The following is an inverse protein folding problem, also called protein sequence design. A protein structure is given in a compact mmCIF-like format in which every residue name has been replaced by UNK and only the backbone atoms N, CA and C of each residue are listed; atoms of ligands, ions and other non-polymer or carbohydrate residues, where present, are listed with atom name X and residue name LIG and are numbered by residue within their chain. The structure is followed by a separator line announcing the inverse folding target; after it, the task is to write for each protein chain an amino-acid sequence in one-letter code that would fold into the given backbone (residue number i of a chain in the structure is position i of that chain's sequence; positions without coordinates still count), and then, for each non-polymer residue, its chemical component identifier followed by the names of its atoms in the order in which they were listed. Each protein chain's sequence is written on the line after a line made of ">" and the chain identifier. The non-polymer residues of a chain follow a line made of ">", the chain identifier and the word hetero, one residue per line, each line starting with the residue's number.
data_IF_216318905670
#
_entry.id   IF_216318905670
#
_cell.length_a   1.000
_cell.length_b   1.000
_cell.length_c   1.000
_cell.angle_alpha   90.00
_cell.angle_beta   90.00
_cell.angle_gamma   90.00
#
_symmetry.space_group_name_H-M   'P 1'
#
loop_
_entity.id
_entity.type
_entity.pdbx_description
1 polymer ?
#
# COMPACT_ATOMS: atom_id res chain seq x y z
N UNK A 1 7.35 -12.62 18.26
CA UNK A 1 8.12 -12.35 19.71
C UNK A 1 9.74 -13.57 18.77
N UNK A 2 10.05 -12.87 17.97
CA UNK A 2 11.62 -13.22 16.77
C UNK A 2 12.85 -13.85 17.85
N UNK A 3 12.34 -13.77 19.07
CA UNK A 3 13.66 -14.88 20.26
C UNK A 3 13.20 -14.79 21.46
N UNK A 4 11.95 -15.87 21.40
CA UNK A 4 11.67 -16.04 23.00
C UNK A 4 12.49 -16.89 23.21
N UNK A 5 13.80 -16.32 23.93
CA UNK A 5 14.56 -17.70 24.98
C UNK A 5 13.82 -18.55 26.01
N UNK A 6 12.62 -18.50 26.31
CA UNK A 6 11.75 -19.16 27.50
C UNK A 6 11.01 -19.87 25.99
N UNK A 7 10.56 -20.96 26.77
CA UNK A 7 10.17 -22.14 26.29
C UNK A 7 8.45 -21.77 26.13
N UNK A 8 7.50 -22.15 25.26
CA UNK A 8 6.36 -21.74 25.25
C UNK A 8 5.69 -22.29 26.48
N UNK A 9 4.59 -22.20 26.86
CA UNK A 9 4.19 -22.18 28.99
C UNK A 9 3.66 -23.43 28.71
N UNK A 10 2.86 -23.72 27.45
CA UNK A 10 2.56 -25.23 27.43
C UNK A 10 3.51 -26.38 27.12
N UNK A 11 4.65 -26.40 26.78
CA UNK A 11 5.46 -27.00 26.22
C UNK A 11 5.91 -28.40 26.99
N UNK A 12 5.81 -28.35 28.39
CA UNK A 12 5.61 -29.67 29.30
C UNK A 12 4.42 -30.50 28.93
N UNK A 13 3.69 -29.93 28.96
CA UNK A 13 2.18 -30.23 28.79
C UNK A 13 1.83 -31.25 27.27
N UNK A 14 2.62 -30.10 26.49
CA UNK A 14 2.73 -30.99 24.80
C UNK A 14 3.40 -32.35 24.72
N UNK A 15 4.55 -31.87 25.17
CA UNK A 15 5.53 -33.57 25.51
C UNK A 15 4.88 -34.19 26.12
N UNK A 16 4.35 -34.28 27.39
CA UNK A 16 3.79 -35.41 27.84
C UNK A 16 2.75 -36.29 27.51
N UNK A 17 2.01 -34.97 26.75
CA UNK A 17 0.69 -35.94 26.24
C UNK A 17 0.57 -36.42 24.94
N UNK A 18 -0.03 -37.54 25.30
CA UNK A 18 -0.01 -38.40 23.82
C UNK A 18 -1.48 -38.71 23.46
N UNK A 19 -1.87 -37.67 23.37
CA UNK A 19 -3.20 -37.90 22.17
C UNK A 19 -2.98 -37.53 20.68
N UNK A 20 -3.98 -37.58 19.83
CA UNK A 20 -3.64 -38.05 18.52
C UNK A 20 -2.85 -36.98 17.94
N UNK A 21 -3.88 -35.40 18.31
CA UNK A 21 -2.91 -34.21 17.54
C UNK A 21 -1.36 -34.02 18.54
N UNK A 22 -1.31 -34.65 19.54
CA UNK A 22 0.09 -33.86 20.33
C UNK A 22 1.04 -34.95 19.29
N UNK A 23 0.62 -36.32 19.05
CA UNK A 23 1.94 -37.49 18.90
C UNK A 23 1.74 -37.02 17.25
N UNK A 24 0.87 -36.73 16.73
CA UNK A 24 0.67 -36.35 14.88
C UNK A 24 1.84 -35.15 14.64
N UNK A 25 1.69 -34.05 15.58
CA UNK A 25 2.04 -32.82 15.37
C UNK A 25 3.76 -32.98 15.71
N UNK A 26 4.52 -33.94 17.05
CA UNK A 26 5.32 -34.34 16.99
C UNK A 26 6.07 -35.18 15.03
N UNK A 27 5.43 -36.00 15.35
CA UNK A 27 5.75 -36.64 13.93
C UNK A 27 5.85 -35.62 12.64
N UNK A 28 5.10 -34.88 12.24
CA UNK A 28 5.33 -34.22 10.95
C UNK A 28 5.85 -32.82 11.32
N UNK A 29 6.12 -32.36 11.99
CA UNK A 29 7.15 -31.44 12.75
C UNK A 29 8.74 -32.13 13.13
N UNK A 30 8.88 -33.08 13.32
CA UNK A 30 9.93 -33.98 13.47
C UNK A 30 10.47 -33.48 15.23
N UNK A 31 9.52 -33.53 15.63
CA UNK A 31 10.29 -33.21 17.24
C UNK A 31 10.77 -34.41 18.27
N UNK A 32 11.50 -34.40 18.42
CA UNK A 32 11.99 -35.54 19.36
C UNK A 32 11.49 -35.45 20.99
N UNK A 33 11.25 -36.28 21.83
CA UNK A 33 10.94 -36.04 22.87
C UNK A 33 11.68 -35.14 23.86
N UNK A 34 12.88 -35.02 24.30
CA UNK A 34 13.49 -34.63 24.53
C UNK A 34 13.90 -32.98 24.58
N UNK A 35 12.89 -32.39 23.16
CA UNK A 35 13.48 -31.00 22.73
C UNK A 35 12.69 -30.22 23.88
N UNK A 36 11.69 -30.62 24.52
CA UNK A 36 10.52 -29.78 25.98
C UNK A 36 11.80 -29.42 26.96
N UNK A 37 12.82 -30.49 27.13
CA UNK A 37 13.51 -30.16 28.10
C UNK A 37 14.97 -29.88 27.85
N UNK A 38 15.49 -29.66 26.83
CA UNK A 38 16.92 -28.76 26.36
C UNK A 38 16.42 -27.90 25.33
N UNK A 39 15.00 -27.19 25.60
CA UNK A 39 14.59 -26.11 24.58
C UNK A 39 15.98 -24.74 24.32
N UNK A 40 16.69 -24.47 25.50
CA UNK A 40 18.05 -23.84 25.26
C UNK A 40 18.78 -24.19 24.55
N UNK A 41 19.21 -25.19 24.17
CA UNK A 41 20.05 -25.62 23.63
C UNK A 41 19.81 -25.95 21.83
N UNK A 42 18.65 -26.00 21.77
CA UNK A 42 17.98 -26.16 20.46
C UNK A 42 18.31 -25.30 19.48
N UNK A 43 18.82 -25.43 17.84
CA UNK A 43 18.62 -24.29 17.24
C UNK A 43 17.45 -23.74 16.72
N UNK A 44 17.28 -22.55 16.12
CA UNK A 44 16.01 -21.53 15.92
C UNK A 44 15.23 -22.22 15.63
N UNK A 45 15.60 -23.03 14.48
CA UNK A 45 14.88 -23.75 13.61
C UNK A 45 13.91 -25.12 14.38
N UNK A 46 14.35 -25.59 15.51
CA UNK A 46 13.72 -26.28 16.68
C UNK A 46 13.41 -26.07 17.56
N UNK A 47 13.31 -25.13 17.85
CA UNK A 47 12.48 -23.92 18.55
C UNK A 47 11.59 -23.20 18.37
N UNK A 48 11.45 -22.95 16.81
CA UNK A 48 10.52 -22.53 16.07
C UNK A 48 9.44 -23.70 15.72
N UNK A 49 10.04 -25.11 15.12
CA UNK A 49 8.74 -26.11 15.17
C UNK A 49 8.05 -26.34 16.68
N UNK A 50 8.84 -26.54 17.70
CA UNK A 50 8.22 -27.05 18.91
C UNK A 50 7.16 -25.99 19.22
N UNK A 51 8.04 -24.35 19.36
CA UNK A 51 6.73 -23.35 19.03
C UNK A 51 5.34 -23.15 18.15
N UNK A 52 5.36 -23.52 17.29
CA UNK A 52 4.17 -23.57 16.71
C UNK A 52 3.72 -25.21 16.64
N UNK A 53 4.04 -26.07 17.13
CA UNK A 53 3.45 -27.44 17.21
C UNK A 53 2.60 -27.01 18.57
N UNK A 54 3.32 -26.49 19.72
CA UNK A 54 2.30 -26.10 20.94
C UNK A 54 1.38 -25.25 20.78
N UNK A 55 1.95 -24.13 19.79
CA UNK A 55 0.34 -23.56 19.46
C UNK A 55 -0.35 -23.94 18.69
N UNK A 56 -0.12 -25.23 18.18
CA UNK A 56 -1.37 -25.73 17.18
C UNK A 56 -2.34 -26.90 17.78
N UNK A 57 -1.30 -27.14 19.14
CA UNK A 57 -2.06 -28.30 19.77
C UNK A 57 -3.02 -27.69 20.68
N UNK A 58 -2.48 -26.36 21.55
CA UNK A 58 -3.52 -25.78 21.99
C UNK A 58 -4.98 -25.26 21.42
N UNK A 59 -4.71 -25.77 20.14
CA UNK A 59 -6.08 -25.60 19.51
C UNK A 59 -6.99 -23.56 19.37
N UNK A 60 -6.16 -23.01 19.66
CA UNK A 60 -7.08 -21.52 19.81
C UNK A 60 -7.95 -20.78 18.50
N UNK A 61 -8.68 -20.38 19.26
CA UNK A 61 -9.65 -19.82 18.14
C UNK A 61 -8.69 -18.81 17.05
N UNK A 62 -7.55 -18.11 17.35
CA UNK A 62 -6.50 -17.13 16.95
C UNK A 62 -5.38 -17.59 17.17
N UNK A 63 -4.74 -17.71 15.83
CA UNK A 63 -3.23 -18.05 16.01
C UNK A 63 -2.70 -16.98 15.16
N UNK A 64 -1.62 -16.11 16.34
CA UNK A 64 -0.73 -14.99 15.25
C UNK A 64 0.59 -15.58 15.38
N UNK A 65 1.12 -15.88 14.19
CA UNK A 65 2.86 -16.16 14.09
C UNK A 65 3.19 -14.84 12.97
N UNK A 66 4.55 -14.75 13.45
CA UNK A 66 5.48 -13.70 13.28
C UNK A 66 7.12 -13.96 12.87
N UNK A 67 7.01 -14.31 11.25
CA UNK A 67 7.80 -14.91 10.61
C UNK A 67 8.22 -16.56 11.06
N UNK A 68 7.27 -17.06 10.86
CA UNK A 68 7.60 -18.87 11.62
C UNK A 68 8.51 -19.97 10.92
N UNK A 69 8.94 -18.91 9.15
CA UNK A 69 9.66 -19.85 8.71
C UNK A 69 10.88 -19.29 8.53
N UNK A 70 11.46 -18.23 9.42
CA UNK A 70 12.27 -17.62 9.32
C UNK A 70 13.43 -18.55 9.51
N UNK A 71 14.69 -18.94 8.80
CA UNK A 71 16.00 -19.36 9.55
C UNK A 71 15.79 -21.09 9.43
N UNK A 72 14.38 -21.27 8.61
CA UNK A 72 14.47 -22.97 8.98
C UNK A 72 14.54 -23.42 7.37
N UNK A 73 15.37 -24.97 7.56
CA UNK A 73 15.01 -25.23 6.19
C UNK A 73 13.99 -25.64 5.27
N UNK A 74 14.20 -26.13 4.03
CA UNK A 74 13.09 -25.98 2.97
C UNK A 74 12.56 -27.45 3.60
N UNK A 75 12.95 -28.46 4.15
CA UNK A 75 11.92 -29.80 4.70
C UNK A 75 11.20 -29.28 5.45
N UNK A 76 11.82 -28.50 6.63
CA UNK A 76 11.06 -27.57 8.08
C UNK A 76 9.72 -26.92 7.48
N UNK A 77 10.53 -25.81 6.56
CA UNK A 77 8.99 -25.17 5.90
C UNK A 77 7.70 -25.89 5.37
N UNK A 78 8.23 -26.75 4.78
CA UNK A 78 7.17 -27.59 4.35
C UNK A 78 6.44 -28.47 5.20
N UNK A 79 7.21 -29.14 6.28
CA UNK A 79 6.24 -29.30 7.42
C UNK A 79 5.65 -28.18 8.06
N UNK A 80 5.91 -26.98 8.17
CA UNK A 80 5.23 -26.13 8.85
C UNK A 80 4.14 -25.95 8.10
N UNK A 81 4.21 -25.62 6.97
CA UNK A 81 3.21 -25.29 5.61
C UNK A 81 1.92 -26.22 6.03
N UNK A 82 2.57 -27.57 6.00
CA UNK A 82 1.23 -28.77 5.90
C UNK A 82 0.60 -28.46 7.30
N UNK A 83 1.28 -28.53 8.56
CA UNK A 83 0.53 -28.24 9.51
C UNK A 83 -0.13 -27.34 9.61
N UNK A 84 0.14 -26.28 9.39
CA UNK A 84 -0.03 -24.59 9.36
C UNK A 84 -1.85 -24.66 8.37
N UNK A 85 -1.46 -25.30 7.43
CA UNK A 85 -2.87 -24.94 6.04
C UNK A 85 -3.95 -26.41 6.44
N UNK A 86 -3.71 -27.23 7.67
CA UNK A 86 -5.15 -27.69 8.49
C UNK A 86 -5.98 -27.05 9.96
N UNK A 87 -4.96 -25.91 10.31
CA UNK A 87 -5.42 -24.55 11.19
C UNK A 87 -6.99 -23.89 10.83
N UNK A 88 -7.95 -24.28 11.40
CA UNK A 88 -9.41 -24.09 11.58
C UNK A 88 -9.76 -22.79 12.00
N UNK A 89 -8.87 -21.95 12.67
CA UNK A 89 -9.22 -21.20 13.11
C UNK A 89 -8.80 -19.93 12.30
N UNK A 90 -8.64 -18.66 13.20
CA UNK A 90 -8.44 -16.99 12.71
C UNK A 90 -6.81 -17.44 12.46
N UNK A 91 -6.11 -17.39 11.41
CA UNK A 91 -4.70 -17.12 11.37
C UNK A 91 -4.43 -15.84 11.23
N UNK A 92 -3.24 -15.18 11.40
CA UNK A 92 -2.77 -13.79 11.81
C UNK A 92 -1.21 -14.42 11.47
N UNK A 93 -0.69 -13.77 9.78
CA UNK A 93 0.81 -14.80 9.77
C UNK A 93 1.82 -12.99 9.51
N UNK A 94 2.57 -12.97 9.72
CA UNK A 94 3.41 -11.86 9.10
C UNK A 94 4.53 -12.79 8.66
N UNK A 95 5.26 -12.32 7.71
CA UNK A 95 6.17 -12.91 6.55
C UNK A 95 6.88 -12.60 5.63
N UNK A 96 7.88 -13.10 5.19
CA UNK A 96 8.24 -12.20 4.03
C UNK A 96 8.75 -13.91 3.29
N UNK A 97 7.99 -14.83 3.10
CA UNK A 97 7.67 -16.10 2.55
C UNK A 97 6.37 -15.94 2.05
N UNK A 98 6.50 -15.50 0.18
CA UNK A 98 5.51 -15.19 -0.42
C UNK A 98 5.08 -16.40 -0.53
N UNK A 99 5.59 -17.48 -0.89
CA UNK A 99 4.83 -18.99 -0.92
C UNK A 99 3.90 -19.83 -0.21
N UNK A 100 4.48 -19.15 1.09
CA UNK A 100 3.50 -19.14 2.39
C UNK A 100 2.44 -18.55 2.07
N UNK A 101 2.56 -17.00 1.87
CA UNK A 101 1.23 -16.20 2.09
C UNK A 101 0.51 -16.23 0.81
N UNK A 102 0.81 -17.23 -0.19
CA UNK A 102 0.08 -17.24 -1.18
C UNK A 102 -0.86 -18.19 -0.97
N UNK A 103 -0.31 -19.39 -0.44
CA UNK A 103 -0.99 -20.60 -0.19
C UNK A 103 -1.74 -20.68 1.02
N UNK A 104 -1.21 -20.06 2.13
CA UNK A 104 -2.06 -20.06 3.43
C UNK A 104 -3.09 -18.97 3.60
N UNK A 105 -2.60 -17.72 2.87
CA UNK A 105 -3.86 -16.36 3.03
C UNK A 105 -4.50 -16.17 2.14
N UNK A 106 -5.93 -15.77 2.60
CA UNK A 106 -7.53 -15.10 1.65
C UNK A 106 -7.41 -14.25 1.74
N UNK A 107 -6.53 -13.60 2.66
CA UNK A 107 -6.51 -11.85 2.45
C UNK A 107 -5.10 -11.19 2.97
N UNK A 108 -4.61 -10.14 2.51
CA UNK A 108 -3.59 -9.96 2.61
C UNK A 108 -3.97 -8.26 3.12
N UNK A 109 -3.34 -8.07 4.52
CA UNK A 109 -3.10 -6.46 4.34
C UNK A 109 -2.10 -5.67 4.71
N UNK A 110 -2.06 -5.17 4.08
CA UNK A 110 -0.78 -3.86 3.67
C UNK A 110 -0.85 -2.84 4.86
N UNK A 111 -0.02 -2.44 4.96
CA UNK A 111 0.54 -1.43 6.04
C UNK A 111 1.41 -0.58 5.37
N UNK A 112 1.17 0.76 5.08
CA UNK A 112 2.01 1.29 4.59
C UNK A 112 1.72 3.06 4.61
N UNK A 113 2.69 4.00 5.17
CA UNK A 113 2.39 5.28 5.58
C UNK A 113 1.20 5.78 6.33
N UNK A 114 0.90 5.09 7.40
CA UNK A 114 0.04 4.91 8.43
C UNK A 114 -1.30 4.86 8.39
N UNK A 115 -1.26 4.36 6.81
CA UNK A 115 -2.73 3.66 6.35
C UNK A 115 -2.61 2.08 6.16
N UNK A 116 -3.85 0.88 6.73
CA UNK A 116 -3.87 -0.34 6.29
C UNK A 116 -5.19 -0.70 5.54
N UNK A 117 -4.81 -1.28 4.56
CA UNK A 117 -5.62 -1.77 3.38
C UNK A 117 -5.76 -3.39 3.07
N UNK A 118 -6.45 -3.50 3.35
CA UNK A 118 -6.86 -5.33 3.07
C UNK A 118 -7.29 -5.40 1.81
N UNK A 119 -6.36 -6.71 1.05
CA UNK A 119 -6.73 -7.07 0.30
C UNK A 119 -7.36 -8.37 -0.27
N UNK A 120 -8.00 -9.31 -0.46
CA UNK A 120 -8.50 -10.51 -1.31
C UNK A 120 -7.28 -11.18 -2.21
N UNK A 121 -6.95 -12.35 -1.70
CA UNK A 121 -6.28 -13.37 -1.97
C UNK A 121 -4.81 -13.12 -0.91
N UNK A 122 -4.01 -14.01 -1.80
CA UNK A 122 -2.72 -14.80 -1.46
C UNK A 122 -1.70 -12.97 -1.75
N UNK A 123 -0.36 -13.33 -1.24
CA UNK A 123 0.39 -12.05 -1.53
C UNK A 123 0.45 -11.53 -2.92
N UNK A 124 0.56 -12.74 -4.07
CA UNK A 124 1.18 -12.08 -5.42
C UNK A 124 0.04 -11.41 -6.24
N UNK A 125 -1.53 -12.41 -5.73
CA UNK A 125 -2.70 -11.50 -6.42
C UNK A 125 -2.82 -10.04 -5.54
N UNK A 126 -2.73 -10.17 -4.73
CA UNK A 126 -2.83 -8.77 -3.37
C UNK A 126 -2.10 -6.90 -4.22
N UNK A 127 -0.98 -8.02 -3.91
CA UNK A 127 0.81 -7.24 -4.19
C UNK A 127 0.04 -6.62 -5.68
N UNK A 128 -0.14 -7.56 -7.05
CA UNK A 128 -0.44 -7.11 -8.37
C UNK A 128 -1.38 -5.90 -8.53
N UNK A 129 -2.47 -6.19 -7.34
CA UNK A 129 -3.53 -5.22 -7.46
C UNK A 129 -3.10 -3.94 -7.22
N UNK A 130 -2.50 -4.15 -5.93
CA UNK A 130 -1.99 -3.02 -5.03
C UNK A 130 -0.81 -2.08 -5.94
N UNK A 131 -0.20 -2.61 -7.04
CA UNK A 131 0.15 -2.03 -8.00
C UNK A 131 -0.25 -1.37 -8.95
N UNK A 132 -1.27 -1.70 -9.84
CA UNK A 132 -2.25 -1.18 -10.26
C UNK A 132 -2.97 -0.43 -9.99
N UNK A 133 -3.19 0.00 -8.98
CA UNK A 133 -4.49 1.11 -8.10
C UNK A 133 -2.89 2.18 -7.66
N UNK A 134 -1.72 1.72 -7.63
CA UNK A 134 -0.64 2.94 -7.11
C UNK A 134 -0.69 3.69 -8.50
N UNK A 135 -0.58 2.58 -10.09
CA UNK A 135 -0.26 3.18 -11.48
C UNK A 135 -0.95 4.21 -11.49
N UNK A 136 -2.71 3.63 -11.57
CA UNK A 136 -3.86 4.40 -11.86
C UNK A 136 -3.48 5.77 -10.60
N UNK A 137 -3.46 5.91 -9.65
CA UNK A 137 -3.26 7.37 -8.84
C UNK A 137 -2.32 8.37 -9.37
N UNK A 138 -1.15 7.45 -10.18
CA UNK A 138 0.23 8.20 -10.74
C UNK A 138 -0.49 8.89 -11.71
N UNK A 139 -0.99 7.87 -12.89
CA UNK A 139 -1.62 8.69 -13.87
C UNK A 139 -2.79 9.63 -13.65
N UNK A 140 -3.75 9.08 -13.04
CA UNK A 140 -4.45 10.80 -12.57
C UNK A 140 -3.65 11.38 -12.15
N UNK A 141 -3.21 11.42 -11.35
CA UNK A 141 -2.08 12.69 -10.45
C UNK A 141 -1.48 13.79 -11.51
N UNK A 142 -1.24 12.48 -12.50
CA UNK A 142 -0.37 13.33 -13.63
C UNK A 142 -1.16 14.19 -14.54
N UNK A 143 -2.32 13.65 -15.01
CA UNK A 143 -3.84 14.25 -15.58
C UNK A 143 -3.76 15.39 -15.30
N UNK A 144 -4.42 15.50 -14.40
CA UNK A 144 -4.68 16.16 -13.30
C UNK A 144 -3.52 17.36 -13.34
N UNK A 145 -2.71 17.45 -13.36
CA UNK A 145 -1.32 18.29 -12.95
C UNK A 145 -1.00 18.84 -14.28
N UNK A 146 -1.32 18.15 -15.80
CA UNK A 146 -1.37 18.61 -16.93
C UNK A 146 -2.54 19.35 -17.15
N UNK A 147 -3.73 19.25 -16.91
CA UNK A 147 -4.61 20.02 -17.15
C UNK A 147 -4.59 21.18 -16.47
N UNK A 148 -4.20 21.19 -15.01
CA UNK A 148 -4.10 22.36 -13.88
C UNK A 148 -3.07 23.29 -15.09
N UNK A 149 -1.99 22.90 -15.78
CA UNK A 149 -1.20 23.84 -16.04
C UNK A 149 -1.75 24.03 -17.56
N UNK A 150 -2.25 23.85 -18.11
CA UNK A 150 -3.10 23.95 -19.23
C UNK A 150 -3.84 24.82 -19.09
N UNK A 151 -5.01 24.92 -18.23
CA UNK A 151 -5.97 26.20 -17.43
C UNK A 151 -4.96 27.40 -17.30
N UNK A 152 -3.99 26.82 -16.16
CA UNK A 152 -2.78 28.18 -15.93
C UNK A 152 -2.42 29.22 -16.86
N UNK A 153 -2.05 28.09 -18.17
CA UNK A 153 -1.38 28.73 -19.57
C UNK A 153 -2.58 29.63 -20.01
N UNK A 154 -3.77 29.51 -20.21
CA UNK A 154 -4.56 29.41 -20.91
C UNK A 154 -5.14 30.90 -20.13
N UNK A 155 -5.23 30.68 -19.08
CA UNK A 155 -5.54 31.94 -18.27
C UNK A 155 -5.03 33.13 -18.06
N UNK A 156 -3.37 32.91 -18.41
CA UNK A 156 -2.49 34.20 -18.47
C UNK A 156 -2.55 34.31 -20.14
N UNK A 157 -2.72 33.65 -20.97
CA UNK A 157 -2.72 34.19 -21.94
C UNK A 157 -4.23 34.97 -22.59
N UNK A 158 -5.35 34.70 -22.13
CA UNK A 158 -6.30 35.71 -21.66
C UNK A 158 -5.65 37.30 -21.34
N UNK A 159 -5.43 37.03 -20.17
CA UNK A 159 -4.95 38.29 -19.61
C UNK A 159 -3.44 39.04 -20.14
N UNK A 160 -2.60 38.25 -21.06
CA UNK A 160 -1.95 38.94 -21.51
C UNK A 160 -2.79 40.03 -23.00
N UNK A 161 -3.49 38.99 -23.60
CA UNK A 161 -4.32 39.66 -24.63
C UNK A 161 -5.53 41.03 -24.07
N UNK A 162 -6.29 41.00 -22.84
CA UNK A 162 -6.67 41.55 -22.33
C UNK A 162 -6.30 43.15 -22.03
N UNK A 163 -4.25 42.91 -21.47
CA UNK A 163 -3.87 43.72 -21.15
C UNK A 163 -3.44 44.25 -22.01
N UNK A 164 -3.11 43.57 -23.47
CA UNK A 164 -2.80 44.28 -24.79
C UNK A 164 -4.13 45.11 -24.89
N UNK A 165 -4.78 44.64 -25.16
CA UNK A 165 -6.38 45.25 -25.97
C UNK A 165 -6.48 46.47 -24.84
N UNK A 166 -6.26 46.68 -23.69
CA UNK A 166 -6.36 47.86 -22.80
C UNK A 166 -5.53 48.51 -23.06
N UNK A 167 -4.24 48.35 -23.44
CA UNK A 167 -3.03 49.22 -23.53
C UNK A 167 -3.30 50.01 -25.25
N UNK A 168 -4.23 49.31 -26.01
CA UNK A 168 -4.20 50.28 -27.41
C UNK A 168 -6.05 51.15 -26.66
N UNK A 169 -6.81 50.59 -26.20
CA UNK A 169 -7.61 52.16 -25.64
C UNK A 169 -7.54 52.98 -24.56
N UNK A 170 -5.95 53.24 -24.22
CA UNK A 170 -5.35 54.03 -23.77
C UNK A 170 -5.15 55.08 -24.17
N UNK A 171 -5.47 56.38 -23.74
CA UNK A 171 -4.76 57.59 -24.26
C UNK A 171 -3.59 57.64 -23.46
N UNK A 172 -3.22 57.01 -22.75
CA UNK A 172 -1.70 57.67 -22.01
C UNK A 172 -0.38 57.71 -23.02
N UNK A 173 0.00 58.45 -23.46
CA UNK A 173 1.45 58.38 -24.04
C UNK A 173 0.62 59.05 -25.34
N UNK A 174 -0.11 59.13 -25.87
CA UNK A 174 -0.73 60.27 -26.77
C UNK A 174 -0.64 61.63 -26.16
N UNK A 175 0.55 62.11 -27.50
CA UNK A 175 0.67 63.53 -27.29
C UNK A 175 -0.95 64.36 -27.28
N UNK A 176 -1.01 65.41 -26.30
CA UNK A 176 -2.17 66.36 -26.15
C UNK A 176 -2.45 67.17 -27.71
N UNK A 177 -1.60 67.13 -28.58
CA UNK A 177 -1.77 67.71 -30.38
C UNK A 177 -2.17 66.47 -31.44
N UNK A 178 -2.26 65.36 -30.88
CA UNK A 178 -2.14 64.38 -31.79
C UNK A 178 -3.80 63.93 -31.79
N UNK A 179 -4.57 64.71 -33.04
CA UNK A 179 -6.39 64.58 -32.30
C UNK A 179 -6.29 63.23 -33.64
N UNK A 180 -5.66 63.37 -34.20
CA UNK A 180 -6.22 61.84 -35.17
C UNK A 180 -5.69 60.44 -34.30
N UNK A 181 -4.68 60.50 -33.74
CA UNK A 181 -4.70 59.21 -32.86
C UNK A 181 -5.47 58.78 -31.77
N UNK A 182 -5.93 60.25 -31.38
CA UNK A 182 -6.67 60.59 -29.88
C UNK A 182 -8.27 59.61 -31.07
N UNK A 183 -8.86 60.60 -31.61
CA UNK A 183 -9.90 59.71 -32.50
C UNK A 183 -10.18 58.56 -33.12
N UNK A 184 -8.78 58.25 -33.39
CA UNK A 184 -9.03 56.51 -33.93
C UNK A 184 -9.02 55.84 -32.40
N UNK A 185 -8.22 55.90 -31.29
CA UNK A 185 -8.89 55.59 -29.93
C UNK A 185 -10.12 55.67 -29.52
N UNK A 186 -10.39 56.91 -29.74
CA UNK A 186 -11.95 57.26 -29.32
C UNK A 186 -13.17 56.34 -29.67
N UNK A 187 -12.61 55.72 -31.53
CA UNK A 187 -13.59 55.48 -32.11
C UNK A 187 -13.61 54.15 -31.84
N UNK A 188 -12.58 53.80 -31.71
CA UNK A 188 -12.31 52.23 -31.56
C UNK A 188 -13.17 51.99 -29.57
N UNK A 189 -13.03 52.77 -28.98
CA UNK A 189 -13.70 52.51 -27.68
C UNK A 189 -14.94 52.24 -27.34
N UNK A 190 -15.57 53.50 -28.67
CA UNK A 190 -16.86 53.52 -29.00
C UNK A 190 -17.68 52.43 -29.61
N UNK A 191 -17.16 52.02 -30.96
CA UNK A 191 -17.42 51.11 -31.60
C UNK A 191 -17.38 49.46 -31.32
N UNK A 192 -16.76 49.05 -30.24
CA UNK A 192 -16.40 47.83 -29.73
C UNK A 192 -15.77 47.51 -30.43
N UNK A 193 -15.03 47.42 -31.47
CA UNK A 193 -14.54 46.94 -32.93
C UNK A 193 -13.19 45.83 -32.88
N UNK A 194 -12.85 45.37 -31.24
CA UNK A 194 -11.72 45.30 -30.57
C UNK A 194 -12.57 43.49 -30.44
N UNK A 195 -13.75 43.26 -31.55
CA UNK A 195 -14.63 42.05 -31.19
C UNK A 195 -14.09 40.82 -30.15
N UNK A 196 -12.89 40.95 -29.26
CA UNK A 196 -13.45 39.68 -28.82
C UNK A 196 -13.19 39.66 -27.51
N UNK A 197 -12.47 40.83 -26.69
CA UNK A 197 -12.61 40.88 -25.24
C UNK A 197 -14.26 41.67 -25.07
N UNK A 198 -15.11 41.89 -25.64
CA UNK A 198 -16.57 41.62 -25.15
C UNK A 198 -17.48 40.93 -24.99
N UNK A 199 -16.65 39.64 -25.36
CA UNK A 199 -17.80 38.17 -24.85
C UNK A 199 -17.66 37.87 -23.94
N UNK A 200 -16.53 38.25 -23.14
CA UNK A 200 -15.80 37.18 -21.90
C UNK A 200 -16.58 38.00 -20.38
N UNK A 201 -16.95 39.48 -20.92
CA UNK A 201 -17.71 39.53 -19.36
C UNK A 201 -19.34 39.30 -18.81
N UNK A 202 -19.75 38.02 -19.72
CA UNK A 202 -21.13 37.97 -19.72
C UNK A 202 -21.55 36.51 -20.20
N UNK A 203 -20.64 35.85 -19.18
CA UNK A 203 -20.91 34.53 -19.01
C UNK A 203 -20.16 33.72 -17.28
#
# INVERSE_FOLDING_TARGET
>A
AQNAKEPPGNVTDFALTYDGPAVRLRRELGIEDDWAWRYVTLSGGQQKRLQVACALWAAPDVLALDEPTNHVDASTRRAMFEALSRFGGIGLLVSHDRELLDALCSQCLFVADGAAVMRPGGYSQASSQAALERASTIHARDAARKEKARIEREAQRRREEASRSAGKRSLRGIGTHDTDARRKVRVAVMTGKDGKAGRLSSR
#
